data_IF_177384364275
#
_entry.id   IF_177384364275
#
_cell.length_a   1.000
_cell.length_b   1.000
_cell.length_c   1.000
_cell.angle_alpha   90.00
_cell.angle_beta   90.00
_cell.angle_gamma   90.00
#
_symmetry.space_group_name_H-M   'P 1'
#
loop_
_entity.id
_entity.type
_entity.pdbx_description
1 polymer ?
#
# COMPACT_ATOMS: atom_id res chain seq x y z
N UNK A 1 -0.41 1.31 12.23
CA UNK A 1 0.84 2.57 11.94
C UNK A 1 -0.06 3.73 11.66
N UNK A 2 0.97 4.78 11.54
CA UNK A 2 0.45 6.22 11.06
C UNK A 2 0.64 6.19 9.52
N UNK A 3 -0.76 6.95 8.34
CA UNK A 3 -0.48 6.93 7.78
C UNK A 3 0.42 7.97 7.13
N UNK A 4 1.23 8.87 7.27
CA UNK A 4 2.10 9.34 6.79
C UNK A 4 3.15 8.05 6.69
N UNK A 5 3.58 7.52 7.66
CA UNK A 5 4.86 6.19 7.50
C UNK A 5 4.58 5.34 6.77
N UNK A 6 3.15 4.92 6.53
CA UNK A 6 2.66 3.74 5.71
C UNK A 6 3.01 4.42 4.28
N UNK A 7 2.89 6.12 3.67
CA UNK A 7 3.21 6.60 2.78
C UNK A 7 4.34 6.71 2.08
N UNK A 8 5.31 6.91 2.69
CA UNK A 8 7.15 6.91 3.08
C UNK A 8 7.30 5.77 2.74
N UNK A 9 7.01 4.26 3.55
CA UNK A 9 7.32 2.82 3.05
C UNK A 9 6.93 3.05 1.86
N UNK A 10 5.73 2.80 1.23
CA UNK A 10 4.58 2.90 -0.13
C UNK A 10 6.08 3.40 -1.01
N UNK A 11 6.30 4.52 -0.78
CA UNK A 11 7.03 5.66 -1.69
C UNK A 11 8.36 4.57 -2.46
N UNK A 12 9.18 4.61 -0.67
CA UNK A 12 10.44 3.44 -0.90
C UNK A 12 10.65 3.21 -1.83
N UNK A 13 9.18 1.90 -1.66
CA UNK A 13 9.18 0.50 -1.96
C UNK A 13 9.06 0.69 -3.96
N UNK A 14 8.03 1.74 -3.94
CA UNK A 14 7.78 2.10 -5.41
C UNK A 14 8.74 2.41 -6.23
N UNK A 15 10.19 3.24 -5.96
CA UNK A 15 11.09 3.78 -6.37
C UNK A 15 12.14 2.64 -6.66
N UNK A 16 12.33 1.68 -5.50
CA UNK A 16 13.72 0.38 -5.80
C UNK A 16 12.90 -0.79 -6.82
N UNK A 17 12.29 -0.53 -7.69
CA UNK A 17 11.99 -1.19 -8.70
C UNK A 17 11.78 -2.49 -8.67
N UNK A 18 11.95 -2.99 -7.89
CA UNK A 18 12.24 -5.04 -7.66
C UNK A 18 10.85 -5.15 -7.31
N UNK A 19 10.36 -6.52 -7.86
CA UNK A 19 9.19 -7.66 -7.35
C UNK A 19 9.32 -7.83 -5.84
N UNK A 20 10.14 -7.75 -5.28
CA UNK A 20 10.05 -8.13 -4.09
C UNK A 20 9.07 -6.96 -2.90
N UNK A 21 9.03 -5.95 -3.35
CA UNK A 21 8.85 -4.56 -2.61
C UNK A 21 6.87 -4.95 -2.85
N UNK A 22 6.40 -5.81 -3.79
CA UNK A 22 5.00 -5.59 -3.95
C UNK A 22 4.50 -6.30 -2.45
N UNK A 23 4.98 -7.68 -1.94
CA UNK A 23 4.43 -8.59 -0.71
C UNK A 23 4.80 -7.48 0.33
N UNK A 24 6.34 -6.42 0.47
CA UNK A 24 5.86 -5.65 1.70
C UNK A 24 4.89 -3.97 1.82
N UNK A 25 4.88 -3.88 0.22
CA UNK A 25 3.52 -2.99 0.19
C UNK A 25 2.13 -3.51 0.63
N UNK A 26 1.72 -5.22 0.04
CA UNK A 26 0.64 -5.80 0.67
C UNK A 26 0.65 -6.02 2.05
N UNK A 27 1.25 -5.80 2.97
CA UNK A 27 1.72 -6.24 4.38
C UNK A 27 1.04 -4.54 5.21
N UNK A 28 2.13 -3.72 3.89
CA UNK A 28 1.60 -2.05 4.85
C UNK A 28 0.02 -1.92 4.55
N UNK A 29 -0.63 -1.93 3.31
CA UNK A 29 -1.80 -1.99 2.80
C UNK A 29 -2.80 -2.58 4.05
N UNK A 30 -2.33 -4.14 4.01
CA UNK A 30 -3.31 -4.46 5.02
C UNK A 30 -3.64 -3.97 6.28
N UNK A 31 -2.29 -3.31 6.91
CA UNK A 31 -1.89 -2.74 8.50
C UNK A 31 -2.71 -1.59 8.63
N UNK A 32 -2.73 -0.67 7.26
CA UNK A 32 -3.43 0.55 7.37
C UNK A 32 -4.74 0.16 7.13
N UNK A 33 -5.23 -0.49 6.24
CA UNK A 33 -7.23 -1.10 5.83
C UNK A 33 -7.94 -1.47 7.28
N UNK A 34 -6.47 -2.13 8.48
CA UNK A 34 -6.90 -2.64 9.78
C UNK A 34 -6.80 -1.57 10.76
N UNK A 35 -6.08 -0.28 10.55
CA UNK A 35 -6.31 1.22 11.43
C UNK A 35 -6.85 1.94 10.93
N UNK A 36 -6.81 2.00 10.21
CA UNK A 36 -7.72 3.66 8.83
C UNK A 36 -8.83 3.03 8.02
N UNK A 37 -8.99 1.73 7.72
CA UNK A 37 -10.06 1.46 7.09
C UNK A 37 -9.70 1.29 5.16
N UNK A 38 -10.62 0.64 4.87
CA UNK A 38 -10.60 0.87 3.60
C UNK A 38 -10.21 2.04 2.75
N UNK A 39 -10.89 3.42 3.12
CA UNK A 39 -10.95 4.43 2.24
C UNK A 39 -9.27 5.15 2.25
N UNK A 40 -8.75 4.67 3.39
CA UNK A 40 -7.34 4.90 3.61
C UNK A 40 -6.61 4.17 2.94
N UNK A 41 -6.41 3.29 2.31
CA UNK A 41 -5.51 2.05 1.45
C UNK A 41 -6.12 2.45 -0.06
N UNK A 42 -7.64 3.02 -0.46
CA UNK A 42 -7.96 3.55 -1.36
C UNK A 42 -6.89 5.08 -1.84
N UNK A 43 -6.95 5.77 -1.02
CA UNK A 43 -6.47 7.12 -1.33
C UNK A 43 -5.00 7.24 -1.66
N UNK A 44 -4.34 6.04 -0.97
CA UNK A 44 -2.82 5.38 -0.92
C UNK A 44 -2.48 4.89 -2.12
N UNK A 45 -3.23 3.84 -2.88
CA UNK A 45 -3.32 3.16 -4.18
C UNK A 45 -3.52 4.42 -4.88
N UNK A 46 -4.31 4.96 -5.10
CA UNK A 46 -4.33 6.36 -6.16
C UNK A 46 -3.24 7.82 -5.89
N UNK A 47 -2.80 7.93 -4.76
CA UNK A 47 -1.86 8.87 -4.49
C UNK A 47 -0.49 7.96 -5.11
N UNK A 48 0.33 6.97 -4.72
CA UNK A 48 1.10 6.40 -4.78
C UNK A 48 0.88 5.51 -6.62
N UNK A 49 0.22 5.82 -7.13
CA UNK A 49 0.02 4.63 -8.27
C UNK A 49 0.55 3.17 -7.94
N UNK A 50 0.07 2.66 -7.38
CA UNK A 50 0.03 1.43 -6.89
C UNK A 50 -0.31 0.63 -7.53
N UNK A 51 -1.13 0.86 -8.45
CA UNK A 51 -1.80 -0.09 -9.55
C UNK A 51 -0.82 -0.29 -10.70
N UNK A 52 -0.26 0.71 -11.06
CA UNK A 52 0.56 0.53 -11.98
C UNK A 52 2.02 0.19 -11.57
N UNK A 53 2.47 0.35 -10.46
CA UNK A 53 3.51 -0.21 -9.57
C UNK A 53 3.74 -1.57 -9.22
N UNK A 54 2.56 -2.04 -9.22
CA UNK A 54 2.24 -3.40 -8.18
C UNK A 54 0.82 -4.10 -8.04
N UNK A 55 -0.50 -3.59 -9.05
CA UNK A 55 -0.99 -3.95 -9.79
C UNK A 55 -2.30 -4.11 -8.88
N UNK A 56 -2.18 -2.93 -7.35
CA UNK A 56 -3.08 -3.01 -6.62
C UNK A 56 -4.41 -2.13 -7.20
N UNK A 57 -5.66 -2.25 -6.79
CA UNK A 57 -6.82 -1.61 -7.44
C UNK A 57 -7.78 -0.88 -6.15
N UNK A 58 -7.96 0.17 -6.02
CA UNK A 58 -8.83 0.43 -5.37
C UNK A 58 -9.91 -0.34 -4.97
N UNK A 59 -10.39 -0.68 -4.02
CA UNK A 59 -11.63 -1.41 -3.55
C UNK A 59 -11.25 -2.82 -3.16
N UNK A 60 -9.86 -3.18 -3.35
CA UNK A 60 -9.05 -4.31 -3.65
C UNK A 60 -9.08 -4.36 -1.38
N UNK A 61 -9.31 -5.80 -1.19
CA UNK A 61 -9.23 -6.02 0.49
C UNK A 61 -7.64 -6.49 0.57
N UNK A 62 -6.77 -6.27 1.70
CA UNK A 62 -5.60 -6.20 1.96
C UNK A 62 -6.15 -7.08 3.33
N UNK A 63 -5.08 -8.18 3.76
CA UNK A 63 -5.58 -9.35 4.67
C UNK A 63 -3.59 -9.69 5.42
N UNK A 64 -3.31 -8.94 5.80
CA UNK A 64 -2.51 -10.03 6.51
C UNK A 64 -2.12 -11.49 6.45
N UNK A 65 -1.09 -12.24 6.71
CA UNK A 65 -1.64 -14.05 6.69
C UNK A 65 -1.57 -14.13 8.29
#
# INVERSE_FOLDING_TARGET
>A
MDLERARELLRMHTEMGSGYNRNAARLILAEVQRVHGPAAVDRLIVELDLEHHFGFRPGQRFHAP
#
